data_IF_645881888779
#
_entry.id   IF_645881888779
#
_cell.length_a   1.000
_cell.length_b   1.000
_cell.length_c   1.000
_cell.angle_alpha   90.00
_cell.angle_beta   90.00
_cell.angle_gamma   90.00
#
_symmetry.space_group_name_H-M   'P 1'
#
loop_
_entity.id
_entity.type
_entity.pdbx_description
1 polymer ?
#
# COMPACT_ATOMS: atom_id res chain seq x y z
N UNK A 1 5.33 3.42 12.13
CA UNK A 1 5.72 2.50 11.60
C UNK A 1 6.49 2.69 10.63
N UNK A 2 7.46 1.98 10.28
CA UNK A 2 8.08 2.01 8.89
C UNK A 2 7.51 1.14 8.16
N UNK A 3 7.39 1.89 6.77
CA UNK A 3 6.78 1.46 5.44
C UNK A 3 7.55 0.49 4.82
N UNK A 4 7.16 -1.22 5.89
CA UNK A 4 8.14 -1.94 4.67
C UNK A 4 6.80 -3.08 4.26
N UNK A 5 7.09 -3.40 3.46
CA UNK A 5 6.10 -4.98 2.31
C UNK A 5 5.77 -5.33 3.82
N UNK A 6 6.51 -6.06 4.14
CA UNK A 6 5.78 -7.11 5.87
C UNK A 6 5.03 -6.51 6.28
N UNK A 7 5.35 -5.10 6.31
CA UNK A 7 3.84 -4.20 7.62
C UNK A 7 3.16 -3.81 6.81
N UNK A 8 3.02 -3.53 5.34
CA UNK A 8 1.63 -3.52 4.27
C UNK A 8 0.81 -4.68 4.48
N UNK A 9 1.68 -6.23 4.29
CA UNK A 9 1.23 -6.75 4.00
C UNK A 9 0.36 -7.54 5.56
N UNK A 10 0.79 -7.34 6.42
CA UNK A 10 0.48 -8.05 7.50
C UNK A 10 -0.93 -6.73 7.65
N UNK A 11 -0.73 -5.31 7.87
CA UNK A 11 -1.57 -4.38 7.50
C UNK A 11 -2.96 -4.77 7.27
N UNK A 12 -3.05 -4.97 5.83
CA UNK A 12 -3.72 -4.96 4.57
C UNK A 12 -4.68 -6.59 4.79
N UNK A 13 -3.64 -7.42 4.87
CA UNK A 13 -3.90 -8.74 4.39
C UNK A 13 -4.12 -9.68 5.95
N UNK A 14 -4.17 -8.84 6.94
CA UNK A 14 -3.86 -9.38 8.22
C UNK A 14 -5.65 -9.51 8.50
N UNK A 15 -5.75 -10.60 10.00
CA UNK A 15 -7.23 -10.31 10.41
C UNK A 15 -7.49 -9.16 11.21
N UNK A 16 -8.77 -9.12 10.76
CA UNK A 16 -9.63 -7.60 11.64
C UNK A 16 -9.04 -8.14 13.11
N UNK A 17 -8.38 -7.37 13.85
CA UNK A 17 -8.14 -7.73 15.13
C UNK A 17 -7.95 -5.90 16.05
N UNK A 18 -8.00 -5.98 17.31
CA UNK A 18 -8.00 -4.76 17.61
C UNK A 18 -5.98 -4.46 17.86
N UNK A 19 -5.51 -4.85 17.52
CA UNK A 19 -4.04 -4.73 17.15
C UNK A 19 -4.10 -3.98 15.72
N UNK A 20 -4.63 -4.55 15.10
CA UNK A 20 -4.76 -4.04 13.68
C UNK A 20 -5.33 -2.48 13.84
N UNK A 21 -6.69 -2.52 14.22
CA UNK A 21 -6.75 -1.25 14.23
C UNK A 21 -6.17 -0.34 15.04
N UNK A 22 -5.81 -0.33 15.85
CA UNK A 22 -4.81 0.67 16.07
C UNK A 22 -3.11 0.74 15.42
N UNK A 23 -2.59 -0.44 14.62
CA UNK A 23 -1.73 0.06 13.58
C UNK A 23 -2.28 0.67 13.20
N UNK A 24 -3.88 0.42 12.10
CA UNK A 24 -4.21 1.43 11.34
C UNK A 24 -4.42 3.51 11.87
N UNK A 25 -4.89 3.30 13.67
CA UNK A 25 -5.09 4.39 14.06
C UNK A 25 -3.45 5.40 14.11
N UNK A 26 -2.42 4.55 14.46
CA UNK A 26 -0.90 5.51 14.38
C UNK A 26 -0.45 5.75 12.86
N UNK A 27 -0.88 4.19 11.97
CA UNK A 27 -0.25 5.10 10.47
C UNK A 27 -1.56 5.57 9.53
N UNK A 28 -2.63 6.40 9.56
CA UNK A 28 -3.32 6.38 8.59
C UNK A 28 -2.69 6.90 7.30
N UNK A 29 -1.85 7.83 7.05
CA UNK A 29 -1.11 7.70 5.90
C UNK A 29 -1.18 6.81 4.92
N UNK A 30 -0.20 5.39 5.37
CA UNK A 30 -0.13 3.55 4.87
C UNK A 30 -1.65 3.36 4.68
N UNK A 31 -2.53 3.47 5.93
CA UNK A 31 -4.00 3.05 5.21
C UNK A 31 -4.83 3.30 4.12
N UNK A 32 -4.56 4.62 3.85
CA UNK A 32 -5.33 5.22 3.16
C UNK A 32 -4.10 5.35 1.75
N UNK A 33 -3.15 4.93 1.75
CA UNK A 33 -2.11 4.26 0.41
C UNK A 33 -3.06 3.06 -0.02
N UNK A 34 -2.61 2.02 1.08
CA UNK A 34 -3.51 0.38 0.60
C UNK A 34 -4.85 0.68 0.02
N UNK A 35 -5.82 1.63 0.28
CA UNK A 35 -7.17 1.77 0.13
C UNK A 35 -7.03 2.63 -1.51
N UNK A 36 -6.62 3.41 -1.70
CA UNK A 36 -5.76 3.79 -2.69
C UNK A 36 -5.37 3.04 -3.82
N UNK A 37 -4.54 2.19 -3.69
CA UNK A 37 -4.06 1.06 -4.11
C UNK A 37 -4.70 -0.02 -4.85
N UNK A 38 -5.54 -0.55 -3.84
CA UNK A 38 -6.70 -1.68 -3.84
C UNK A 38 -7.80 -1.10 -5.06
N UNK A 39 -7.91 -0.18 -5.45
CA UNK A 39 -9.09 0.73 -5.78
C UNK A 39 -8.47 0.40 -7.84
N UNK A 40 -7.02 0.32 -8.08
CA UNK A 40 -6.59 0.12 -9.32
C UNK A 40 -5.52 -0.95 -9.00
N UNK A 41 -4.92 -1.68 -8.38
CA UNK A 41 -4.36 -2.84 -8.19
C UNK A 41 -4.51 -4.05 -8.97
N UNK A 42 -3.79 -4.36 -10.41
CA UNK A 42 -4.06 -5.71 -10.95
C UNK A 42 -3.15 -6.46 -10.84
N UNK A 43 -3.54 -7.56 -10.00
CA UNK A 43 -3.49 -9.08 -9.45
C UNK A 43 -1.85 -9.71 -10.53
N UNK A 44 -1.25 -9.78 -10.35
CA UNK A 44 -0.34 -10.58 -11.57
C UNK A 44 -0.33 -11.68 -11.85
N UNK A 45 -1.58 -12.51 -10.85
CA UNK A 45 -2.15 -13.75 -10.44
C UNK A 45 -3.79 -13.76 -11.64
N UNK A 46 -4.11 -12.71 -12.01
CA UNK A 46 -5.44 -12.69 -12.10
C UNK A 46 -6.54 -12.76 -11.55
N UNK A 47 -6.18 -12.33 -9.96
CA UNK A 47 -6.95 -12.79 -8.78
C UNK A 47 -7.46 -11.21 -8.83
N UNK A 48 -9.49 -11.81 -8.74
CA UNK A 48 -10.16 -10.02 -8.95
C UNK A 48 -10.19 -9.21 -7.39
N UNK A 49 -9.94 -10.42 -6.00
CA UNK A 49 -10.48 -9.57 -4.40
C UNK A 49 -9.21 -10.41 -3.65
N UNK A 50 -9.16 -9.13 -2.88
CA UNK A 50 -7.49 -9.19 -2.39
C UNK A 50 -7.75 -10.84 -1.68
N UNK A 51 -8.70 -10.92 -0.83
CA UNK A 51 -9.10 -12.50 -0.56
C UNK A 51 -8.03 -14.19 -1.39
N UNK A 52 -8.22 -13.89 -2.46
CA UNK A 52 -7.43 -14.55 -3.19
C UNK A 52 -6.67 -14.24 -4.02
N UNK A 53 -5.88 -13.18 -3.34
CA UNK A 53 -4.41 -12.78 -3.51
C UNK A 53 -3.39 -13.94 -3.22
N UNK A 54 -2.22 -14.26 -3.91
CA UNK A 54 -1.51 -15.38 -3.74
C UNK A 54 -0.22 -14.51 -3.13
N UNK A 55 0.69 -15.23 -2.37
CA UNK A 55 2.04 -14.53 -1.94
C UNK A 55 2.55 -13.65 -2.77
N UNK A 56 2.24 -14.37 -4.25
CA UNK A 56 2.95 -13.05 -5.42
C UNK A 56 2.31 -11.69 -5.31
N UNK A 57 0.77 -11.77 -5.48
CA UNK A 57 0.01 -10.89 -5.62
C UNK A 57 0.20 -9.82 -4.24
N UNK A 58 0.10 -10.27 -3.34
CA UNK A 58 0.66 -9.50 -1.74
C UNK A 58 1.98 -8.67 -1.64
N UNK A 59 2.83 -9.75 -2.24
CA UNK A 59 4.33 -8.55 -2.80
C UNK A 59 4.37 -7.70 -3.49
N UNK A 60 3.17 -7.86 -4.39
CA UNK A 60 3.29 -6.66 -5.49
C UNK A 60 2.09 -5.73 -5.48
N UNK A 61 1.78 -5.99 -4.73
CA UNK A 61 0.16 -5.18 -4.02
C UNK A 61 1.37 -4.11 -3.51
N UNK A 62 1.68 -4.58 -1.84
CA UNK A 62 2.88 -4.25 -0.96
C UNK A 62 3.96 -3.01 -1.82
N UNK A 63 4.45 -3.75 -2.92
CA UNK A 63 5.32 -2.46 -3.76
C UNK A 63 4.46 -1.47 -4.29
N UNK A 64 3.55 -1.52 -4.84
CA UNK A 64 2.75 -0.45 -5.64
C UNK A 64 2.35 0.38 -3.88
N UNK A 65 1.90 -0.21 -3.10
CA UNK A 65 1.91 1.42 -1.84
C UNK A 65 3.16 1.62 -1.35
N UNK A 66 3.98 1.00 -1.35
CA UNK A 66 5.46 1.73 -1.63
C UNK A 66 5.75 2.41 -2.24
N UNK A 67 5.53 2.36 -3.33
CA UNK A 67 5.31 3.13 -4.60
C UNK A 67 4.70 4.71 -4.66
N UNK A 68 3.48 4.17 -4.53
CA UNK A 68 2.36 5.41 -4.01
C UNK A 68 3.28 6.49 -3.18
N UNK A 69 3.34 5.55 -1.71
CA UNK A 69 3.67 6.19 -0.59
C UNK A 69 5.11 7.43 -0.96
N UNK A 70 6.34 6.68 -1.80
CA UNK A 70 7.12 7.48 -2.41
C UNK A 70 6.80 8.75 -3.47
N UNK A 71 6.09 8.33 -4.43
CA UNK A 71 5.33 9.08 -5.00
C UNK A 71 4.95 10.67 -4.72
N UNK A 72 4.33 10.38 -3.44
CA UNK A 72 3.37 11.36 -2.77
C UNK A 72 4.33 11.75 -1.06
N UNK A 73 5.49 11.82 -1.47
CA UNK A 73 6.33 12.49 -0.60
C UNK A 73 7.26 12.86 -1.70
N UNK A 74 7.23 12.56 -2.46
CA UNK A 74 8.17 13.63 -3.33
C UNK A 74 6.80 14.78 -3.38
N UNK A 75 7.32 15.92 -3.27
CA UNK A 75 6.22 17.47 -3.21
C UNK A 75 7.36 18.07 -4.70
N UNK A 76 6.09 18.17 -5.77
CA UNK A 76 6.16 18.78 -7.01
C UNK A 76 7.36 19.90 -7.04
N UNK A 77 8.91 19.25 -6.51
CA UNK A 77 9.90 20.72 -6.33
C UNK A 77 10.80 20.02 -7.98
N UNK A 78 10.91 19.56 -8.93
CA UNK A 78 11.12 19.09 -10.44
C UNK A 78 10.16 19.24 -11.70
N UNK A 79 9.81 20.82 -11.97
CA UNK A 79 10.19 21.32 -13.09
C UNK A 79 9.68 22.77 -13.44
N UNK A 80 10.76 23.65 -12.66
CA UNK A 80 10.71 24.97 -12.83
C UNK A 80 12.30 24.92 -13.98
N UNK A 81 12.07 24.79 -15.03
CA UNK A 81 13.26 25.15 -16.32
C UNK A 81 12.29 25.48 -16.92
N UNK A 82 12.07 26.14 -17.34
CA UNK A 82 11.49 27.07 -18.66
C UNK A 82 12.29 28.09 -18.90
N UNK A 83 13.51 27.26 -20.43
CA UNK A 83 13.78 27.73 -21.28
C UNK A 83 13.21 28.59 -22.00
#
# INVERSE_FOLDING_TARGET
MKGTSNNIISLWFGADTPIRQFKIERNRPLWSACQRVSQVFVAPSGALTPDQYRKSDRSAFARAVLEELKYRRVPEEATYELV
#
